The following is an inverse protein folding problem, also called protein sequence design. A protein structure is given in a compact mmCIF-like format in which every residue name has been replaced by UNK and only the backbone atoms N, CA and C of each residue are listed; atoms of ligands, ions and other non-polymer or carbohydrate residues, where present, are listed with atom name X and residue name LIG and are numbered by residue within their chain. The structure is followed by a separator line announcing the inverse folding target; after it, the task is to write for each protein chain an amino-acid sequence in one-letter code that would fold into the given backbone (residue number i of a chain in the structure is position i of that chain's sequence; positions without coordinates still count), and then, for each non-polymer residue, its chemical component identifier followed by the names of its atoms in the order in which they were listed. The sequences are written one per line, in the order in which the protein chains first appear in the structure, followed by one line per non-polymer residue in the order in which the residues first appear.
data_IF_319095845741
#
_entry.id   IF_319095845741
#
_cell.length_a   1.000
_cell.length_b   1.000
_cell.length_c   1.000
_cell.angle_alpha   90.00
_cell.angle_beta   90.00
_cell.angle_gamma   90.00
#
_symmetry.space_group_name_H-M   'P 1'
#
loop_
_entity.id
_entity.type
_entity.pdbx_description
1 polymer ?
2 polymer ?
#
loop_
_entity_poly.entity_id
_entity_poly.type
_entity_poly.pdbx_seq_one_letter_code
_entity_poly.pdbx_strand_id
2 'polyribonucleotide' 'GGCAGAUCUGAGCCUGGGAGCUCUCUGCC' ?
#
# COMPACT_ATOMS: atom_id res chain seq x y z
N UNK A 1 -2.78 -10.78 5.61
CA UNK A 1 -1.87 -9.89 6.31
C UNK A 1 -1.35 -8.83 5.34
N UNK A 2 -0.82 -7.80 5.99
CA UNK A 2 -0.58 -6.52 5.34
C UNK A 2 0.83 -6.05 5.68
N UNK A 3 1.47 -5.49 4.67
CA UNK A 3 2.81 -4.93 4.68
C UNK A 3 2.87 -3.63 3.90
N UNK A 4 3.70 -2.72 4.45
CA UNK A 4 4.02 -1.44 3.86
C UNK A 4 5.26 -1.62 3.01
N UNK A 5 5.28 -1.22 1.74
CA UNK A 5 6.40 -1.31 0.83
C UNK A 5 6.39 -0.03 0.00
N UNK A 6 7.42 0.82 0.18
CA UNK A 6 7.88 1.80 -0.78
C UNK A 6 6.84 2.77 -1.33
N UNK A 7 6.06 3.35 -0.44
CA UNK A 7 5.04 4.37 -0.61
C UNK A 7 3.61 3.89 -0.43
N UNK A 8 3.32 2.60 -0.28
CA UNK A 8 2.02 1.95 -0.31
C UNK A 8 1.86 0.68 0.53
N UNK A 9 0.61 0.44 0.98
CA UNK A 9 0.25 -0.84 1.58
C UNK A 9 -0.05 -1.78 0.42
N UNK A 10 0.48 -2.99 0.62
CA UNK A 10 0.22 -4.25 -0.05
C UNK A 10 -0.41 -5.23 0.91
N UNK A 11 -1.19 -6.19 0.37
CA UNK A 11 -1.70 -7.30 1.14
C UNK A 11 -1.12 -8.59 0.57
N UNK A 12 -0.79 -9.52 1.47
CA UNK A 12 -0.19 -10.82 1.20
C UNK A 12 -0.90 -11.80 2.11
N UNK A 13 -1.67 -12.77 1.62
CA UNK A 13 -2.58 -13.54 2.46
C UNK A 13 -3.67 -12.73 3.15
N UNK A 14 -3.94 -13.00 4.43
CA UNK A 14 -4.79 -12.19 5.27
C UNK A 14 -4.05 -11.04 5.93
#
# INVERSE_FOLDING_TARGET
RVRTRKGRRIRIPP
#
